data_IF_505060456572
#
_entry.id   IF_505060456572
#
_cell.length_a   1.000
_cell.length_b   1.000
_cell.length_c   1.000
_cell.angle_alpha   90.00
_cell.angle_beta   90.00
_cell.angle_gamma   90.00
#
_symmetry.space_group_name_H-M   'P 1'
#
loop_
_entity.id
_entity.type
_entity.pdbx_description
1 polymer ?
#
# COMPACT_ATOMS: atom_id res chain seq x y z
N UNK A 1 29.79 -16.77 -27.65
CA UNK A 1 28.67 -16.30 -28.52
C UNK A 1 27.48 -16.25 -27.41
N UNK A 2 27.60 -15.16 -26.88
CA UNK A 2 26.99 -14.89 -25.79
C UNK A 2 25.13 -15.62 -25.57
N UNK A 3 25.22 -16.24 -24.07
CA UNK A 3 24.10 -16.95 -23.77
C UNK A 3 23.86 -15.35 -23.28
N UNK A 4 22.40 -14.45 -23.59
CA UNK A 4 21.80 -13.70 -22.97
C UNK A 4 20.83 -14.19 -22.20
N UNK A 5 21.43 -14.28 -21.13
CA UNK A 5 19.97 -14.54 -20.16
C UNK A 5 19.06 -13.21 -20.11
N UNK A 6 17.87 -13.40 -20.15
CA UNK A 6 16.56 -12.64 -20.03
C UNK A 6 17.09 -12.16 -19.02
N UNK A 7 16.55 -10.86 -18.66
CA UNK A 7 16.38 -10.02 -17.96
C UNK A 7 15.54 -10.91 -17.13
N UNK A 8 15.90 -10.97 -15.69
CA UNK A 8 14.87 -11.39 -14.82
C UNK A 8 13.86 -10.34 -14.66
N UNK A 9 12.69 -10.86 -15.09
CA UNK A 9 11.53 -10.27 -15.50
C UNK A 9 11.11 -9.17 -14.00
N UNK A 10 11.02 -8.05 -13.76
CA UNK A 10 11.56 -7.13 -12.30
C UNK A 10 10.14 -7.59 -11.41
N UNK A 11 10.31 -8.76 -10.70
CA UNK A 11 9.26 -8.78 -9.21
C UNK A 11 9.19 -7.17 -8.71
N UNK A 12 8.64 -6.61 -9.17
CA UNK A 12 8.81 -4.72 -8.63
C UNK A 12 7.57 -4.72 -7.38
N UNK A 13 7.03 -5.72 -6.88
CA UNK A 13 6.40 -5.92 -5.30
C UNK A 13 7.41 -6.06 -4.84
N UNK A 14 8.87 -4.93 -4.53
CA UNK A 14 9.56 -5.22 -3.89
C UNK A 14 9.47 -5.60 -2.56
N UNK A 15 9.85 -6.93 -2.02
CA UNK A 15 8.84 -7.74 -0.87
C UNK A 15 9.49 -7.13 0.26
N UNK A 16 11.03 -6.89 0.05
CA UNK A 16 11.76 -6.68 1.24
C UNK A 16 11.04 -5.54 2.02
N UNK A 17 10.70 -3.88 0.91
CA UNK A 17 9.77 -2.92 1.42
C UNK A 17 8.14 -3.95 1.99
N UNK A 18 7.91 -4.52 1.50
CA UNK A 18 6.44 -5.23 2.39
C UNK A 18 7.07 -6.12 3.52
N UNK A 19 7.78 -6.73 3.68
CA UNK A 19 8.14 -7.32 4.86
C UNK A 19 8.53 -6.59 6.19
N UNK A 20 9.63 -5.18 5.64
CA UNK A 20 10.27 -4.43 6.73
C UNK A 20 8.72 -3.27 6.61
N UNK A 21 7.69 -2.96 5.79
CA UNK A 21 6.80 -2.25 6.33
C UNK A 21 5.75 -3.48 7.85
N UNK A 22 5.26 -4.79 7.10
CA UNK A 22 5.38 -5.28 8.37
C UNK A 22 5.52 -5.51 10.17
N UNK A 23 7.49 -5.65 10.05
CA UNK A 23 8.23 -5.07 11.08
C UNK A 23 7.76 -3.78 11.90
N UNK A 24 7.73 -2.62 10.84
CA UNK A 24 7.06 -1.48 11.76
C UNK A 24 5.43 -1.53 12.32
N UNK A 25 4.76 -2.45 11.20
CA UNK A 25 3.88 -2.42 11.57
C UNK A 25 3.10 -3.21 13.08
N UNK A 26 4.13 -4.54 13.23
CA UNK A 26 4.04 -5.01 14.36
C UNK A 26 4.83 -4.42 15.51
N UNK A 27 5.87 -3.33 15.13
CA UNK A 27 6.29 -2.31 16.13
C UNK A 27 5.90 -1.19 16.66
N UNK A 28 4.46 -1.38 16.11
CA UNK A 28 3.60 -0.31 15.96
C UNK A 28 4.42 1.36 15.84
N UNK A 29 5.19 1.27 15.36
CA UNK A 29 5.53 2.51 14.34
C UNK A 29 4.82 3.03 13.53
N UNK A 30 4.17 1.96 12.46
CA UNK A 30 3.68 1.99 11.36
C UNK A 30 2.44 1.52 11.83
N UNK A 31 0.99 2.51 11.28
CA UNK A 31 -0.01 2.10 12.00
C UNK A 31 -1.52 2.43 10.71
N UNK A 32 -2.68 1.89 11.02
CA UNK A 32 -3.13 1.91 10.26
C UNK A 32 -4.44 1.78 10.65
N UNK A 33 -5.30 3.09 10.07
CA UNK A 33 -6.43 3.67 11.04
C UNK A 33 -7.89 3.73 10.13
N UNK A 34 -8.91 3.54 10.25
CA UNK A 34 -9.89 3.61 9.46
C UNK A 34 -10.39 4.66 9.71
N UNK A 35 -10.42 5.40 8.82
CA UNK A 35 -10.92 6.94 8.46
C UNK A 35 -12.51 6.90 7.32
N UNK A 36 -13.67 7.59 8.14
CA UNK A 36 -14.75 7.65 7.17
C UNK A 36 -16.04 8.15 7.83
N UNK A 37 -16.59 8.83 7.07
CA UNK A 37 -18.39 9.52 7.59
C UNK A 37 -19.33 8.83 6.46
N UNK A 38 -20.41 8.31 7.52
CA UNK A 38 -21.46 7.66 6.69
C UNK A 38 -20.88 6.35 6.12
N UNK A 39 -21.06 6.24 4.81
CA UNK A 39 -20.69 5.06 3.82
C UNK A 39 -20.08 4.77 3.14
N UNK A 40 -19.09 5.83 3.47
CA UNK A 40 -17.01 5.70 2.55
C UNK A 40 -16.52 5.24 3.82
N UNK A 41 -16.48 3.88 3.93
CA UNK A 41 -14.90 3.32 4.34
C UNK A 41 -13.73 3.99 4.25
N UNK A 42 -12.76 3.99 4.67
CA UNK A 42 -11.64 4.58 4.32
C UNK A 42 -10.36 4.15 5.24
N UNK A 43 -9.12 4.31 4.83
CA UNK A 43 -7.91 4.06 5.50
C UNK A 43 -6.64 4.87 5.44
N UNK A 44 -6.44 5.64 7.06
CA UNK A 44 -5.23 5.91 7.01
C UNK A 44 -4.22 4.99 7.17
N UNK A 45 -2.73 5.19 6.44
CA UNK A 45 -1.52 4.42 6.69
C UNK A 45 -0.38 5.73 7.32
N UNK A 46 -0.28 5.73 8.49
CA UNK A 46 0.80 6.40 9.07
C UNK A 46 2.12 6.15 9.76
N UNK A 47 3.33 6.64 9.17
CA UNK A 47 4.71 6.10 10.18
C UNK A 47 5.82 6.08 9.04
N UNK A 48 6.87 5.83 9.45
CA UNK A 48 8.23 5.80 8.56
C UNK A 48 7.58 5.11 7.57
N UNK A 49 8.58 5.18 6.27
CA UNK A 49 8.90 4.84 5.18
C UNK A 49 9.75 4.12 5.55
N UNK A 50 9.80 2.45 5.26
CA UNK A 50 10.61 1.59 4.70
C UNK A 50 11.75 1.58 4.15
N UNK A 51 11.66 2.54 3.01
CA UNK A 51 13.18 2.68 2.70
C UNK A 51 13.90 3.98 3.18
N UNK A 52 13.32 5.54 2.74
CA UNK A 52 13.68 6.15 3.45
C UNK A 52 13.34 6.82 5.15
N UNK A 53 12.80 6.08 5.83
CA UNK A 53 12.42 6.50 6.99
C UNK A 53 11.77 7.94 7.38
N UNK A 54 11.62 8.41 6.47
CA UNK A 54 10.74 9.67 6.35
C UNK A 54 9.60 9.19 6.77
N UNK A 55 8.33 10.08 7.62
CA UNK A 55 7.52 9.63 8.13
C UNK A 55 6.31 10.53 6.48
N UNK A 56 5.34 9.27 6.77
CA UNK A 56 4.28 9.14 5.79
C UNK A 56 3.16 9.42 6.57
N UNK A 57 2.22 9.67 5.59
CA UNK A 57 0.14 9.56 6.07
C UNK A 57 0.03 9.39 4.56
N UNK A 58 -0.73 8.43 3.99
CA UNK A 58 -1.37 7.90 2.65
C UNK A 58 -2.72 7.62 3.41
N UNK A 59 -3.85 8.55 2.88
CA UNK A 59 -5.38 8.19 3.33
C UNK A 59 -5.93 7.34 1.81
N UNK A 60 -5.79 6.32 1.83
CA UNK A 60 -6.62 5.45 1.07
C UNK A 60 -8.73 5.08 1.09
N UNK A 61 -8.93 5.36 -0.15
CA UNK A 61 -10.24 5.54 -0.12
C UNK A 61 -10.64 3.87 -0.49
N UNK A 62 -11.64 3.44 0.97
CA UNK A 62 -11.95 1.89 0.08
C UNK A 62 -13.22 2.20 -0.75
N UNK A 63 -12.54 1.73 -1.70
CA UNK A 63 -13.42 1.49 -3.15
C UNK A 63 -13.63 -0.47 -2.65
N UNK A 64 -14.69 -0.41 -2.00
CA UNK A 64 -15.30 -2.04 -2.34
C UNK A 64 -15.10 -2.36 -3.62
N UNK A 65 -14.13 -2.64 -4.28
CA UNK A 65 -14.38 -3.66 -5.47
C UNK A 65 -15.24 -4.61 -5.26
N UNK A 66 -16.66 -4.08 -5.58
CA UNK A 66 -17.49 -4.57 -5.04
C UNK A 66 -17.43 -6.01 -6.45
N UNK A 67 -17.16 -7.33 -5.97
CA UNK A 67 -16.47 -8.46 -6.91
C UNK A 67 -16.77 -8.25 -8.36
N UNK A 68 -16.17 -8.97 -8.74
CA UNK A 68 -16.04 -9.36 -10.54
C UNK A 68 -16.96 -10.33 -10.53
N UNK A 69 -18.48 -10.47 -10.14
CA UNK A 69 -19.84 -10.65 -9.81
C UNK A 69 -20.89 -10.89 -10.91
N UNK A 70 -21.29 -10.98 -11.75
CA UNK A 70 -22.33 -10.73 -12.59
C UNK A 70 -23.70 -10.01 -12.30
N UNK A 71 -24.16 -9.02 -13.04
CA UNK A 71 -25.08 -8.78 -12.97
C UNK A 71 -26.43 -9.14 -12.10
N UNK A 72 -27.05 -9.07 -10.85
CA UNK A 72 -27.43 -9.44 -10.20
C UNK A 72 -27.03 -9.88 -8.78
N UNK A 73 -27.13 -9.60 -7.71
CA UNK A 73 -28.09 -9.68 -6.58
C UNK A 73 -27.70 -8.83 -5.22
N UNK A 74 -28.73 -8.29 -5.19
CA UNK A 74 -28.75 -8.28 -3.58
C UNK A 74 -28.10 -7.48 -2.67
N UNK A 75 -28.84 -6.55 -1.49
CA UNK A 75 -28.17 -5.64 -0.95
C UNK A 75 -27.97 -7.08 0.58
N UNK A 76 -26.79 -7.46 0.45
CA UNK A 76 -26.11 -8.24 1.48
C UNK A 76 -24.78 -8.68 1.00
N UNK A 77 -23.71 -7.47 0.97
CA UNK A 77 -22.26 -7.31 1.08
C UNK A 77 -21.97 -8.23 1.83
N UNK A 78 -21.24 -9.68 2.02
CA UNK A 78 -20.34 -10.01 2.94
C UNK A 78 -19.39 -8.90 3.56
N UNK A 79 -19.00 -8.92 5.18
CA UNK A 79 -18.07 -8.35 5.58
C UNK A 79 -17.11 -8.55 4.44
N UNK A 80 -16.09 -7.18 3.81
CA UNK A 80 -14.79 -7.73 3.81
C UNK A 80 -13.87 -8.14 4.83
N UNK A 81 -13.85 -9.21 4.90
CA UNK A 81 -13.29 -9.77 5.74
C UNK A 81 -11.68 -9.39 5.86
N UNK A 82 -11.01 -9.68 4.72
CA UNK A 82 -9.43 -8.80 4.53
C UNK A 82 -9.73 -7.74 4.17
N UNK A 83 -8.73 -6.43 3.91
CA UNK A 83 -8.38 -5.56 3.54
C UNK A 83 -7.08 -5.16 2.83
N UNK A 84 -6.98 -5.01 1.90
CA UNK A 84 -5.42 -4.71 0.55
C UNK A 84 -5.49 -3.05 0.62
N UNK A 85 -3.89 -2.51 1.06
CA UNK A 85 -3.64 -1.54 1.32
C UNK A 85 -2.27 -1.21 0.34
N UNK A 86 -2.50 -0.53 -0.94
CA UNK A 86 -1.37 -0.23 -1.68
C UNK A 86 -0.74 0.77 -1.51
N UNK A 87 0.72 1.16 -0.82
CA UNK A 87 0.76 2.41 -0.22
C UNK A 87 2.08 2.68 -1.23
N UNK A 88 2.27 3.98 -0.67
CA UNK A 88 2.82 4.72 -1.27
C UNK A 88 3.73 5.44 -1.02
N UNK A 89 5.01 6.05 -0.86
CA UNK A 89 5.99 6.97 -0.22
C UNK A 89 6.09 8.43 -0.95
N UNK A 90 5.01 9.11 -0.08
CA UNK A 90 4.91 10.47 -0.46
C UNK A 90 5.50 11.21 0.50
N UNK A 91 6.74 11.21 1.10
CA UNK A 91 7.43 12.09 2.38
C UNK A 91 7.68 13.29 1.80
N UNK A 92 7.49 13.85 0.79
CA UNK A 92 7.30 15.34 0.52
C UNK A 92 9.28 15.68 0.53
N UNK A 93 10.09 15.03 0.30
CA UNK A 93 11.52 14.97 0.50
C UNK A 93 12.21 14.91 -0.52
N UNK A 94 13.10 15.43 -1.22
CA UNK A 94 13.86 15.47 -2.55
C UNK A 94 14.76 13.93 -2.40
N UNK A 95 14.95 13.21 -2.81
CA UNK A 95 15.87 12.34 -2.78
C UNK A 95 16.91 12.11 -4.53
N UNK A 96 18.04 11.93 -4.09
CA UNK A 96 19.06 11.44 -5.05
C UNK A 96 18.38 10.62 -6.60
N UNK A 97 17.74 9.61 -6.38
CA UNK A 97 17.35 9.14 -7.48
C UNK A 97 15.62 9.33 -7.86
N UNK A 98 15.61 10.28 -7.10
CA UNK A 98 13.85 11.25 -7.84
C UNK A 98 14.28 11.52 -9.21
N UNK A 99 13.60 12.03 -10.29
CA UNK A 99 13.18 12.76 -11.18
C UNK A 99 13.13 14.35 -10.56
N UNK A 100 13.49 15.44 -11.07
CA UNK A 100 13.63 16.66 -10.75
C UNK A 100 12.05 16.84 -11.14
N UNK A 101 12.08 17.72 -9.96
CA UNK A 101 10.58 18.37 -9.34
C UNK A 101 9.30 16.92 -8.51
N UNK A 102 10.34 15.57 -8.53
CA UNK A 102 9.48 14.94 -7.64
C UNK A 102 10.00 15.10 -6.10
N UNK A 103 8.81 14.50 -5.94
CA UNK A 103 9.29 14.17 -4.10
C UNK A 103 8.64 12.96 -3.78
N UNK A 104 9.45 12.28 -2.71
CA UNK A 104 9.20 10.80 -1.66
C UNK A 104 9.61 10.39 -2.64
N UNK A 105 10.29 9.18 -2.34
CA UNK A 105 11.40 7.92 -2.30
C UNK A 105 10.94 7.27 -3.46
N UNK A 106 10.12 6.76 -4.26
CA UNK A 106 9.40 6.03 -4.96
C UNK A 106 9.17 5.05 -4.01
N UNK A 107 9.17 4.38 -3.10
CA UNK A 107 8.98 3.09 -2.37
C UNK A 107 7.41 3.05 -2.30
N UNK A 108 6.71 1.99 -2.95
CA UNK A 108 5.57 1.21 -2.94
C UNK A 108 5.49 -0.04 -1.84
N UNK A 109 4.52 -0.58 -1.49
CA UNK A 109 4.53 -1.69 -0.16
C UNK A 109 3.05 -2.05 -0.12
N UNK A 110 2.56 -3.28 0.31
CA UNK A 110 1.09 -3.87 0.13
C UNK A 110 1.21 -4.22 1.70
N UNK A 111 -0.20 -3.67 2.58
CA UNK A 111 -0.31 -4.34 3.62
C UNK A 111 -1.73 -5.23 3.58
N UNK A 112 -1.85 -6.24 3.80
CA UNK A 112 -3.12 -7.07 4.15
C UNK A 112 -3.45 -7.27 5.50
N UNK A 113 -4.67 -6.85 5.67
CA UNK A 113 -5.12 -6.72 6.91
C UNK A 113 -6.44 -7.32 7.04
N UNK A 114 -6.93 -8.34 8.25
CA UNK A 114 -8.09 -8.87 8.38
C UNK A 114 -8.81 -7.83 9.32
N UNK A 115 -9.68 -7.63 9.27
CA UNK A 115 -10.69 -6.65 10.40
C UNK A 115 -11.93 -6.89 10.99
N UNK A 116 -11.64 -7.73 12.24
CA UNK A 116 -12.06 -8.56 13.15
C UNK A 116 -12.38 -7.72 14.00
#
# INVERSE_FOLDING_TARGET
MSDAAAPAYLATTDRELTDRAYDLLEAGQLTVSPHGSGDVYGFVVAGPCPRCAHHIVDRQVSVALTGTGGVGRSADADPVETVVLDVSCGCGSTHVDAPEGLTGCGASFRLELDIV
#
